data_IF_640408334444
#
_entry.id   IF_640408334444
#
_cell.length_a   1.000
_cell.length_b   1.000
_cell.length_c   1.000
_cell.angle_alpha   90.00
_cell.angle_beta   90.00
_cell.angle_gamma   90.00
#
_symmetry.space_group_name_H-M   'P 1'
#
loop_
_entity.id
_entity.type
_entity.pdbx_description
1 polymer ?
#
# COMPACT_ATOMS: atom_id res chain seq x y z
N UNK A 1 11.19 -17.05 6.32
CA UNK A 1 10.77 -16.85 5.62
C UNK A 1 9.81 -15.50 4.67
N UNK A 2 8.58 -15.94 5.13
CA UNK A 2 7.72 -15.28 5.56
C UNK A 2 7.34 -13.76 6.00
N UNK A 3 8.49 -14.08 7.24
CA UNK A 3 8.95 -12.74 7.64
C UNK A 3 10.09 -11.78 7.05
N UNK A 4 10.51 -12.45 6.45
CA UNK A 4 11.31 -11.27 5.24
C UNK A 4 10.64 -10.50 4.40
N UNK A 5 9.13 -11.32 3.91
CA UNK A 5 8.19 -10.60 3.25
C UNK A 5 7.38 -9.56 3.59
N UNK A 6 6.97 -10.26 5.23
CA UNK A 6 6.47 -8.94 6.07
C UNK A 6 7.24 -7.87 6.24
N UNK A 7 7.84 -8.02 6.92
CA UNK A 7 9.36 -6.68 7.13
C UNK A 7 9.25 -5.80 5.82
N UNK A 8 9.41 -6.35 4.28
CA UNK A 8 9.58 -5.71 3.15
C UNK A 8 7.93 -5.27 3.03
N UNK A 9 7.05 -5.52 3.35
CA UNK A 9 5.73 -4.60 3.55
C UNK A 9 5.82 -3.09 4.15
N UNK A 10 6.62 -3.39 5.41
CA UNK A 10 6.93 -2.72 6.89
C UNK A 10 7.92 -1.72 6.42
N UNK A 11 8.74 -1.89 6.11
CA UNK A 11 9.99 -0.80 5.31
C UNK A 11 9.06 0.68 5.41
N UNK A 12 8.45 0.72 3.79
CA UNK A 12 8.34 2.25 3.56
C UNK A 12 7.11 3.12 4.98
N UNK A 13 6.62 2.31 5.68
CA UNK A 13 6.26 2.64 7.01
C UNK A 13 7.11 2.55 7.89
N UNK A 14 8.11 1.91 8.14
CA UNK A 14 9.13 2.94 9.12
C UNK A 14 9.96 3.69 8.39
N UNK A 15 10.08 4.16 7.31
CA UNK A 15 11.09 5.20 6.74
C UNK A 15 10.14 6.70 6.74
N UNK A 16 8.81 5.91 6.89
CA UNK A 16 7.83 7.39 7.05
C UNK A 16 7.63 7.90 8.80
N UNK A 17 8.24 6.95 9.37
CA UNK A 17 7.94 7.33 10.98
C UNK A 17 9.46 7.80 11.27
N UNK A 18 10.68 6.91 10.58
CA UNK A 18 11.86 7.32 10.92
C UNK A 18 12.64 8.48 10.40
N UNK A 19 12.21 9.28 9.23
CA UNK A 19 12.65 10.50 8.98
C UNK A 19 12.40 11.81 9.81
N UNK A 20 12.04 11.45 10.67
CA UNK A 20 11.97 13.05 11.48
C UNK A 20 12.81 12.60 12.60
N UNK A 21 13.07 11.38 13.10
CA UNK A 21 13.86 11.04 14.12
C UNK A 21 15.75 11.40 13.26
N UNK A 22 15.88 11.35 11.91
CA UNK A 22 16.52 10.91 11.54
C UNK A 22 17.26 12.12 11.28
N UNK A 23 16.07 12.96 10.93
CA UNK A 23 16.27 14.61 10.57
C UNK A 23 16.97 15.12 11.68
N UNK A 24 16.81 15.21 13.09
CA UNK A 24 16.91 15.60 14.46
C UNK A 24 18.33 15.14 14.65
N UNK A 25 18.57 13.40 14.58
CA UNK A 25 19.70 13.02 14.63
C UNK A 25 20.96 13.91 13.40
N UNK A 26 20.91 13.45 12.33
CA UNK A 26 22.04 13.71 11.84
C UNK A 26 22.04 14.97 10.15
N UNK A 27 21.02 15.47 10.16
CA UNK A 27 20.49 16.41 9.58
C UNK A 27 19.79 15.87 8.12
N UNK A 28 19.30 16.40 7.46
CA UNK A 28 18.28 16.58 6.36
C UNK A 28 19.08 16.08 5.75
N UNK A 29 20.17 16.03 5.17
CA UNK A 29 20.71 15.03 3.59
C UNK A 29 20.93 14.12 4.21
N UNK A 30 21.59 13.56 4.93
CA UNK A 30 21.98 12.20 5.53
C UNK A 30 20.44 11.88 5.96
N UNK A 31 19.23 11.93 6.67
CA UNK A 31 17.92 11.36 6.46
C UNK A 31 17.35 11.22 4.99
N UNK A 32 17.75 11.43 4.26
CA UNK A 32 17.05 11.81 3.06
C UNK A 32 17.96 10.39 2.00
N UNK A 33 19.54 10.21 2.23
CA UNK A 33 19.79 9.42 1.79
C UNK A 33 20.05 8.01 2.42
N UNK A 34 19.59 7.80 3.41
CA UNK A 34 19.12 6.59 4.01
C UNK A 34 18.07 5.88 3.98
N UNK A 35 17.16 7.04 3.61
CA UNK A 35 15.85 6.36 2.92
C UNK A 35 15.53 6.34 1.94
N UNK A 36 16.09 6.83 0.65
CA UNK A 36 16.16 6.39 -0.37
C UNK A 36 17.52 5.00 -0.77
N UNK A 37 18.46 4.85 0.05
CA UNK A 37 18.75 3.24 0.34
C UNK A 37 18.65 2.73 0.59
N UNK A 38 17.28 2.43 1.42
CA UNK A 38 16.67 1.47 2.23
C UNK A 38 15.58 0.76 0.81
N UNK A 39 15.19 1.67 -0.25
CA UNK A 39 14.58 1.20 -1.33
C UNK A 39 15.18 0.26 -2.46
N UNK A 40 16.56 0.29 -1.74
CA UNK A 40 17.63 -0.77 -2.69
C UNK A 40 17.28 -2.33 -1.90
N UNK A 41 17.25 -2.06 -0.03
CA UNK A 41 16.61 -3.70 0.41
C UNK A 41 15.70 -3.76 -0.32
N UNK A 42 14.68 -3.22 -0.33
CA UNK A 42 13.35 -3.86 -0.75
C UNK A 42 13.26 -4.19 -2.31
N UNK A 43 14.05 -3.69 -2.71
CA UNK A 43 13.92 -4.65 -4.25
C UNK A 43 15.30 -5.84 -4.05
N UNK A 44 16.08 -6.23 -3.56
CA UNK A 44 16.57 -7.30 -2.94
C UNK A 44 15.71 -8.25 -2.48
N UNK A 45 15.02 -7.73 -1.27
CA UNK A 45 14.06 -8.39 -0.67
C UNK A 45 12.92 -9.07 -1.94
N UNK A 46 12.44 -8.05 -2.52
CA UNK A 46 11.54 -8.53 -3.73
C UNK A 46 11.95 -9.34 -4.76
N UNK A 47 13.22 -9.43 -5.13
CA UNK A 47 14.07 -10.10 -6.47
C UNK A 47 14.09 -11.78 -5.01
N UNK A 48 14.63 -12.21 -3.88
CA UNK A 48 14.54 -13.31 -3.34
C UNK A 48 13.25 -13.49 -2.71
N UNK A 49 12.12 -12.93 -3.06
CA UNK A 49 11.11 -13.48 -2.61
C UNK A 49 10.37 -13.94 -3.60
N UNK A 50 10.43 -13.16 -4.87
CA UNK A 50 9.93 -13.18 -6.44
C UNK A 50 10.86 -14.80 -6.78
N UNK A 51 11.91 -15.23 -6.29
CA UNK A 51 12.30 -16.66 -6.92
C UNK A 51 11.87 -17.41 -6.06
N UNK A 52 12.02 -17.51 -4.83
CA UNK A 52 11.15 -18.49 -4.04
C UNK A 52 9.67 -19.02 -3.89
N UNK A 53 8.79 -18.00 -4.50
CA UNK A 53 7.52 -17.63 -4.81
C UNK A 53 7.20 -18.71 -6.33
N UNK A 54 8.01 -18.25 -6.92
CA UNK A 54 8.21 -19.04 -8.41
C UNK A 54 7.72 -20.05 -8.39
N UNK A 55 8.93 -21.02 -7.08
CA UNK A 55 8.78 -22.47 -7.29
C UNK A 55 7.54 -22.75 -6.61
N UNK A 56 6.05 -21.94 -6.69
CA UNK A 56 4.94 -22.93 -6.38
C UNK A 56 4.50 -22.90 -4.87
N UNK A 57 5.31 -21.88 -4.11
CA UNK A 57 4.85 -21.82 -2.68
C UNK A 57 3.80 -20.40 -2.14
N UNK A 58 3.02 -20.94 -1.92
CA UNK A 58 1.40 -19.38 -1.33
C UNK A 58 1.84 -19.17 -0.53
N UNK A 59 1.98 -18.10 0.34
CA UNK A 59 2.36 -18.16 1.68
C UNK A 59 1.05 -17.12 2.31
N UNK A 60 0.40 -17.81 3.32
CA UNK A 60 -0.93 -16.97 3.92
C UNK A 60 -0.10 -16.68 5.07
N UNK A 61 -0.54 -15.27 5.52
CA UNK A 61 0.02 -14.75 7.38
C UNK A 61 -1.07 -13.95 7.24
N UNK A 62 -1.61 -14.03 8.68
CA UNK A 62 -2.50 -13.68 9.37
C UNK A 62 -1.79 -13.32 11.24
N UNK A 63 -2.04 -11.96 10.69
CA UNK A 63 -1.43 -10.91 11.98
C UNK A 63 -2.63 -11.38 13.34
N UNK A 64 -4.00 -11.42 12.89
CA UNK A 64 -4.79 -11.73 13.87
C UNK A 64 -6.05 -11.15 13.25
N UNK A 65 -7.50 -11.03 14.26
CA UNK A 65 -8.55 -10.53 13.99
C UNK A 65 -8.33 -8.69 14.39
N UNK A 66 -8.97 -8.20 13.09
CA UNK A 66 -9.03 -6.85 13.45
C UNK A 66 -10.17 -6.12 13.71
N UNK A 67 -11.72 -6.99 12.68
CA UNK A 67 -13.12 -6.15 13.47
C UNK A 67 -13.82 -7.56 13.62
N UNK A 68 -14.34 -7.71 14.59
CA UNK A 68 -15.51 -8.53 14.87
C UNK A 68 -16.34 -8.21 15.69
N UNK A 69 -17.54 -8.30 14.43
CA UNK A 69 -18.84 -8.23 15.16
C UNK A 69 -19.65 -9.63 14.74
N UNK A 70 -19.82 -10.33 15.87
CA UNK A 70 -21.35 -11.49 15.62
C UNK A 70 -20.32 -12.37 14.23
N UNK A 71 -21.35 -12.20 13.45
CA UNK A 71 -20.94 -12.89 11.93
C UNK A 71 -19.97 -12.32 11.17
N UNK A 72 -19.14 -10.97 11.12
CA UNK A 72 -18.98 -10.42 10.62
C UNK A 72 -16.97 -10.03 11.04
N UNK A 73 -16.17 -11.16 10.36
CA UNK A 73 -14.92 -11.07 11.06
C UNK A 73 -14.32 -10.67 10.38
N UNK A 74 -13.41 -9.81 10.24
CA UNK A 74 -12.07 -9.51 9.14
C UNK A 74 -10.92 -9.48 9.98
N UNK A 75 -10.12 -10.43 9.52
CA UNK A 75 -8.54 -10.76 9.97
C UNK A 75 -7.56 -9.74 8.61
N UNK A 76 -6.54 -9.70 9.75
CA UNK A 76 -5.10 -8.96 9.52
C UNK A 76 -4.76 -9.65 8.70
N UNK A 77 -4.58 -9.61 7.25
CA UNK A 77 -3.86 -10.81 6.58
C UNK A 77 -3.22 -10.42 5.23
N UNK A 78 -2.01 -11.31 4.66
CA UNK A 78 -0.92 -11.02 3.33
C UNK A 78 -1.02 -12.01 3.10
N UNK A 79 -1.37 -11.78 1.91
CA UNK A 79 -1.09 -13.14 0.74
C UNK A 79 0.32 -12.87 -0.03
N UNK A 80 0.98 -13.71 -0.22
CA UNK A 80 2.34 -13.76 -0.60
C UNK A 80 1.93 -14.62 -2.14
N UNK A 81 1.39 -14.22 -3.21
CA UNK A 81 1.53 -15.19 -4.27
C UNK A 81 2.46 -14.41 -5.27
N UNK A 82 3.32 -15.33 -6.51
CA UNK A 82 3.31 -14.59 -7.78
C UNK A 82 3.06 -13.75 -8.09
N UNK A 83 1.80 -13.51 -8.17
CA UNK A 83 1.30 -11.87 -8.06
C UNK A 83 1.42 -10.88 -7.61
N UNK A 84 1.32 -10.94 -6.48
CA UNK A 84 1.69 -9.71 -5.16
C UNK A 84 3.26 -9.27 -5.03
N UNK A 85 3.79 -10.37 -5.20
CA UNK A 85 5.71 -10.11 -4.85
C UNK A 85 5.62 -9.68 -5.88
N UNK A 86 5.11 -10.30 -7.18
CA UNK A 86 5.76 -9.38 -8.71
C UNK A 86 5.46 -8.24 -8.83
N UNK A 87 4.31 -7.92 -7.92
CA UNK A 87 3.88 -6.40 -7.75
C UNK A 87 4.35 -5.22 -7.22
N UNK A 88 4.86 -6.19 -5.42
CA UNK A 88 5.71 -5.24 -4.73
C UNK A 88 7.03 -4.87 -4.79
N UNK A 89 7.61 -6.26 -6.18
CA UNK A 89 9.41 -5.28 -6.87
C UNK A 89 8.85 -4.32 -7.42
N UNK A 90 7.83 -4.26 -8.70
CA UNK A 90 7.76 -3.22 -9.30
C UNK A 90 7.25 -1.62 -8.68
N UNK A 91 6.45 -2.19 -7.77
CA UNK A 91 6.27 -0.65 -7.13
C UNK A 91 7.69 -0.14 -6.55
N UNK A 92 8.43 -1.22 -5.93
CA UNK A 92 9.62 -1.12 -4.82
C UNK A 92 10.34 0.00 -5.85
N UNK A 93 11.01 -0.37 -7.14
CA UNK A 93 11.33 0.07 -8.38
C UNK A 93 11.13 1.17 -8.65
N UNK A 94 10.03 1.51 -8.67
CA UNK A 94 9.33 2.65 -9.23
C UNK A 94 9.40 3.70 -7.97
N UNK A 95 9.03 2.98 -6.94
CA UNK A 95 9.26 3.91 -6.02
C UNK A 95 10.73 4.74 -5.12
N UNK A 96 11.85 3.59 -5.39
CA UNK A 96 12.86 3.72 -5.10
C UNK A 96 13.47 4.81 -5.94
N UNK A 97 13.62 4.54 -7.62
CA UNK A 97 13.38 5.86 -8.65
C UNK A 97 13.00 7.46 -8.30
N UNK A 98 12.00 7.28 -8.35
CA UNK A 98 10.90 9.03 -7.22
C UNK A 98 11.84 9.16 -6.26
N UNK A 99 12.12 8.71 -5.78
CA UNK A 99 12.73 8.87 -3.93
C UNK A 99 14.23 9.50 -4.18
N UNK A 100 14.80 8.60 -5.22
CA UNK A 100 16.57 9.59 -6.04
C UNK A 100 16.01 10.58 -6.73
N UNK A 101 15.30 10.54 -7.53
CA UNK A 101 14.82 12.01 -8.26
C UNK A 101 14.58 12.82 -7.27
N UNK A 102 13.60 12.56 -6.69
CA UNK A 102 12.87 13.63 -5.63
C UNK A 102 14.16 14.86 -4.46
N UNK A 103 15.40 13.97 -4.43
CA UNK A 103 16.77 14.57 -3.91
C UNK A 103 16.92 15.79 -4.65
N UNK A 104 17.32 15.55 -6.00
CA UNK A 104 17.83 16.58 -6.93
C UNK A 104 16.29 17.76 -6.85
N UNK A 105 15.34 17.14 -7.51
CA UNK A 105 14.18 17.97 -7.86
C UNK A 105 13.82 19.11 -6.78
N UNK A 106 14.10 18.42 -5.46
CA UNK A 106 13.42 19.16 -4.41
C UNK A 106 14.45 19.73 -3.52
N UNK A 107 15.52 20.17 -4.22
CA UNK A 107 16.84 20.18 -3.06
C UNK A 107 16.95 21.64 -2.50
N UNK A 108 16.10 22.52 -2.88
CA UNK A 108 16.15 23.77 -2.54
C UNK A 108 14.94 24.18 -2.06
N UNK A 109 13.84 23.53 -1.55
CA UNK A 109 12.68 23.21 -0.79
C UNK A 109 13.02 23.21 1.00
N UNK A 110 12.59 23.98 1.41
CA UNK A 110 12.85 23.67 2.81
C UNK A 110 12.34 22.29 3.45
N UNK A 111 11.03 21.72 2.73
CA UNK A 111 10.01 21.36 3.06
C UNK A 111 10.07 20.05 2.75
N UNK A 112 11.37 19.46 2.23
CA UNK A 112 12.05 18.30 1.43
C UNK A 112 11.45 16.95 2.58
N UNK A 113 11.64 16.73 3.49
CA UNK A 113 11.55 15.87 4.11
C UNK A 113 9.89 15.55 4.34
N UNK A 114 8.85 16.57 4.67
CA UNK A 114 7.55 15.99 4.58
C UNK A 114 7.61 15.57 3.13
N UNK A 115 7.85 15.69 1.89
CA UNK A 115 7.94 15.47 0.98
C UNK A 115 7.98 13.66 0.47
N UNK A 116 9.19 13.43 0.90
CA UNK A 116 9.87 12.42 1.36
C UNK A 116 8.85 11.44 2.05
N UNK A 117 8.46 11.63 3.20
CA UNK A 117 7.71 11.28 3.91
C UNK A 117 6.34 10.78 3.48
N UNK A 118 5.71 11.97 2.83
CA UNK A 118 4.60 11.38 2.06
C UNK A 118 4.29 9.94 1.16
N UNK A 119 6.01 10.15 0.42
CA UNK A 119 6.04 9.67 -0.89
C UNK A 119 6.07 7.98 0.41
N UNK A 120 7.11 7.88 0.99
CA UNK A 120 7.16 6.92 2.08
C UNK A 120 6.12 6.01 2.35
N UNK A 121 4.87 7.29 2.74
CA UNK A 121 3.26 6.91 3.41
C UNK A 121 2.83 5.74 2.17
N UNK A 122 3.04 6.89 1.01
CA UNK A 122 2.20 6.37 -0.48
C UNK A 122 2.49 4.80 -0.90
N UNK A 123 4.08 4.44 -0.59
CA UNK A 123 4.06 2.90 -0.91
C UNK A 123 3.45 2.04 0.19
N UNK A 124 3.95 2.42 1.24
CA UNK A 124 3.58 1.55 2.48
C UNK A 124 1.81 1.31 1.97
N UNK A 125 0.61 2.22 1.63
CA UNK A 125 -0.49 1.32 1.69
C UNK A 125 -0.84 0.99 -0.10
N UNK A 126 0.48 1.60 -1.02
CA UNK A 126 0.25 0.71 -2.06
C UNK A 126 0.65 -0.83 -1.72
N UNK A 127 1.82 -1.52 -0.98
CA UNK A 127 1.62 -2.55 -0.48
C UNK A 127 0.80 -3.59 0.14
N UNK A 128 0.38 -2.07 1.17
CA UNK A 128 -1.11 -3.09 1.88
C UNK A 128 -2.20 -3.49 0.53
N UNK A 129 -2.31 -2.65 -0.24
CA UNK A 129 -3.45 -3.10 -1.18
C UNK A 129 -3.16 -4.26 -2.14
N UNK A 130 -1.51 -4.48 -2.81
CA UNK A 130 -1.59 -5.39 -3.29
C UNK A 130 -1.32 -6.67 -2.54
N UNK A 131 -0.71 -7.06 -1.01
CA UNK A 131 -0.67 -8.18 -0.36
C UNK A 131 -2.59 -8.02 0.59
N UNK A 132 -3.23 -7.39 0.30
CA UNK A 132 -4.13 -7.53 1.18
C UNK A 132 -4.69 -8.91 1.14
N UNK A 133 -4.95 -9.98 1.62
CA UNK A 133 -6.17 -11.07 2.19
C UNK A 133 -7.75 -11.02 1.78
N UNK A 134 -8.41 -9.65 2.37
CA UNK A 134 -9.60 -9.44 2.13
C UNK A 134 -10.01 -7.88 1.55
N UNK A 135 -10.87 -7.67 0.98
CA UNK A 135 -12.09 -6.69 0.24
C UNK A 135 -11.74 -6.04 1.92
N UNK A 136 -11.81 -5.93 2.70
CA UNK A 136 -11.87 -4.58 3.76
C UNK A 136 -10.43 -4.11 4.16
N UNK A 137 -9.36 -4.79 3.74
CA UNK A 137 -7.94 -4.76 3.95
C UNK A 137 -7.60 -4.02 2.93
N UNK A 138 -8.12 -4.37 1.47
CA UNK A 138 -8.10 -3.89 -0.02
C UNK A 138 -8.27 -2.24 0.23
N UNK A 139 -9.47 -1.77 0.91
CA UNK A 139 -10.00 -1.19 0.74
C UNK A 139 -9.53 0.08 1.57
N UNK A 140 -9.02 -0.55 2.78
CA UNK A 140 -7.91 0.83 3.99
C UNK A 140 -6.95 0.54 3.05
N UNK A 141 -6.16 0.04 1.89
CA UNK A 141 -4.81 0.34 1.09
C UNK A 141 -5.71 1.82 -0.38
N UNK A 142 -6.31 1.31 -1.11
CA UNK A 142 -6.99 2.30 -1.70
C UNK A 142 -7.50 3.68 -1.32
N UNK A 143 -7.84 3.48 0.15
CA UNK A 143 -8.16 4.60 1.01
C UNK A 143 -7.05 5.78 1.09
N UNK A 144 -6.34 4.97 1.74
CA UNK A 144 -4.89 5.72 2.13
C UNK A 144 -4.23 5.75 0.81
N UNK A 145 -4.34 5.41 -0.55
CA UNK A 145 -3.48 5.58 -1.48
C UNK A 145 -4.15 7.38 -1.78
N UNK A 146 -5.27 6.93 -1.60
CA UNK A 146 -6.22 8.44 -1.93
C UNK A 146 -6.04 9.44 -1.28
N UNK A 147 -5.83 9.61 -0.11
CA UNK A 147 -5.73 10.71 1.15
C UNK A 147 -3.82 10.93 0.96
N UNK A 148 -2.73 9.59 0.42
CA UNK A 148 -1.36 10.72 0.51
C UNK A 148 -1.14 11.49 -1.21
N UNK A 149 -2.28 10.66 -2.03
CA UNK A 149 -2.05 11.11 -3.26
C UNK A 149 -2.54 12.66 -3.13
N UNK A 150 -3.78 12.56 -2.80
CA UNK A 150 -4.31 14.37 -2.71
C UNK A 150 -3.36 15.53 -1.50
N UNK A 151 -2.51 14.65 -0.55
CA UNK A 151 -1.44 15.11 0.00
C UNK A 151 0.06 15.84 -0.56
N UNK A 152 0.07 14.73 -1.50
CA UNK A 152 1.05 15.22 -2.60
C UNK A 152 0.70 16.31 -3.68
N UNK A 153 -0.64 16.32 -4.17
CA UNK A 153 -1.01 17.19 -5.22
C UNK A 153 -1.00 18.38 -4.80
N UNK A 154 -1.30 18.27 -3.40
CA UNK A 154 -2.06 19.85 -2.65
C UNK A 154 -0.16 20.30 -1.97
N UNK A 155 0.46 19.94 -2.07
CA UNK A 155 1.71 20.28 -1.74
C UNK A 155 2.95 21.14 -1.49
N UNK A 156 2.01 22.16 -2.28
CA UNK A 156 2.40 23.80 -2.48
C UNK A 156 1.41 24.45 -2.65
N UNK A 157 0.55 24.88 -1.01
CA UNK A 157 -0.27 24.94 -0.83
C UNK A 157 -0.50 26.53 -1.67
N UNK A 158 0.14 26.98 -1.60
CA UNK A 158 0.20 28.46 -2.42
C UNK A 158 -0.01 28.43 -4.14
N UNK A 159 -0.24 27.96 -4.81
CA UNK A 159 -0.55 27.66 -5.95
C UNK A 159 -2.29 26.98 -6.12
N UNK A 160 -3.16 28.01 -6.04
CA UNK A 160 -4.55 27.22 -6.37
C UNK A 160 -5.03 26.71 -7.10
N UNK A 161 -4.47 26.71 -8.50
CA UNK A 161 -4.60 25.77 -9.57
C UNK A 161 -4.38 23.88 -8.76
N UNK A 162 -3.17 24.05 -8.24
CA UNK A 162 -2.78 22.52 -7.29
C UNK A 162 -3.96 22.18 -6.73
N UNK A 163 -4.65 23.16 -5.56
CA UNK A 163 -5.19 23.22 -4.77
C UNK A 163 -6.69 22.41 -5.20
N UNK A 164 -7.15 22.91 -6.23
CA UNK A 164 -8.20 22.67 -7.28
C UNK A 164 -8.64 21.54 -7.58
N UNK A 165 -7.05 21.21 -8.47
CA UNK A 165 -6.92 19.27 -9.17
C UNK A 165 -6.65 18.66 -7.82
N UNK A 166 -5.99 18.99 -6.56
CA UNK A 166 -6.23 17.75 -5.60
C UNK A 166 -7.49 17.58 -5.05
N UNK A 167 -8.54 18.88 -4.40
CA UNK A 167 -10.07 18.50 -4.22
C UNK A 167 -10.80 17.78 -5.51
N UNK A 168 -10.74 18.20 -6.93
CA UNK A 168 -11.24 17.49 -7.95
C UNK A 168 -10.91 15.96 -7.75
N UNK A 169 -9.52 15.98 -7.24
CA UNK A 169 -9.47 14.15 -7.29
C UNK A 169 -10.27 13.40 -6.18
N UNK A 170 -10.03 14.30 -4.89
CA UNK A 170 -10.26 13.99 -3.62
C UNK A 170 -11.91 13.35 -3.97
N UNK A 171 -12.73 14.14 -4.40
CA UNK A 171 -14.28 14.02 -4.40
C UNK A 171 -14.91 13.19 -5.60
N UNK A 172 -14.14 13.12 -7.00
CA UNK A 172 -13.71 12.14 -8.22
C UNK A 172 -13.49 10.39 -6.83
N UNK A 173 -12.39 10.30 -5.88
CA UNK A 173 -12.10 9.06 -5.70
C UNK A 173 -12.91 8.67 -5.09
N UNK A 174 -13.89 10.04 -3.81
CA UNK A 174 -15.05 9.19 -2.96
C UNK A 174 -15.97 8.44 -3.36
N UNK A 175 -16.56 9.23 -4.62
CA UNK A 175 -18.15 8.70 -5.59
C UNK A 175 -17.26 7.33 -5.50
N UNK A 176 -16.21 6.86 -5.93
CA UNK A 176 -15.60 5.43 -6.61
C UNK A 176 -15.84 4.95 -5.49
N UNK A 177 -15.23 5.35 -3.64
CA UNK A 177 -15.15 4.46 -2.57
C UNK A 177 -16.66 4.24 -2.49
N UNK A 178 -17.64 5.35 -2.29
CA UNK A 178 -18.64 4.55 -1.98
C UNK A 178 -19.99 3.59 -3.19
N UNK A 179 -19.43 3.31 -4.17
CA UNK A 179 -19.76 2.12 -5.45
C UNK A 179 -18.98 1.32 -4.84
N UNK A 180 -17.28 1.44 -4.04
CA UNK A 180 -17.04 0.24 -3.37
C UNK A 180 -17.31 -0.77 -2.70
N UNK A 181 -17.58 0.61 -0.99
CA UNK A 181 -18.63 -0.05 -0.25
C UNK A 181 -19.73 -0.78 -0.19
N UNK A 182 -20.10 -0.53 -1.44
CA UNK A 182 -21.82 -0.67 -1.60
C UNK A 182 -21.67 -2.28 -2.41
N UNK A 183 -20.57 -2.41 -3.20
CA UNK A 183 -19.99 -4.01 -3.60
C UNK A 183 -19.21 -4.66 -2.35
N UNK A 184 -18.80 -4.11 -1.68
CA UNK A 184 -18.66 -5.08 -0.21
C UNK A 184 -19.52 -5.52 0.62
N UNK A 185 -20.49 -4.70 0.92
CA UNK A 185 -21.87 -4.76 1.27
C UNK A 185 -22.87 -6.08 0.57
N UNK A 186 -22.77 -5.79 -0.54
CA UNK A 186 -23.38 -6.90 -1.39
C UNK A 186 -22.50 -8.67 -1.66
N UNK A 187 -21.06 -8.49 -1.94
CA UNK A 187 -20.49 -9.33 -1.12
C UNK A 187 -20.29 -9.92 0.10
N UNK A 188 -21.14 -9.42 0.78
CA UNK A 188 -20.97 -10.02 2.23
C UNK A 188 -22.59 -10.23 2.23
N UNK A 189 -23.47 -9.76 1.64
CA UNK A 189 -25.34 -10.44 1.82
C UNK A 189 -25.11 -11.60 0.83
N UNK A 190 -24.55 -12.27 0.09
CA UNK A 190 -24.58 -13.29 -0.74
C UNK A 190 -23.40 -14.47 -0.07
N UNK A 191 -22.03 -14.35 0.24
CA UNK A 191 -20.64 -15.01 0.54
C UNK A 191 -20.52 -14.93 2.31
N UNK A 192 -21.65 -14.20 2.72
CA UNK A 192 -21.21 -14.28 4.94
C UNK A 192 -19.79 -14.21 5.05
N UNK A 193 -18.92 -13.70 3.99
CA UNK A 193 -17.63 -13.53 4.48
C UNK A 193 -16.87 -12.37 3.56
N UNK A 194 -16.04 -11.79 3.09
CA UNK A 194 -14.59 -11.01 2.73
C UNK A 194 -13.49 -11.58 2.33
N UNK A 195 -13.14 -12.58 2.65
CA UNK A 195 -11.86 -13.20 2.51
C UNK A 195 -11.53 -13.88 1.07
N UNK A 196 -10.82 -13.21 0.12
CA UNK A 196 -10.96 -13.82 -1.58
C UNK A 196 -10.75 -14.76 -1.25
N UNK A 197 -10.40 -16.02 -0.19
CA UNK A 197 -10.15 -17.14 -0.83
C UNK A 197 -11.81 -18.21 -0.34
N UNK A 198 -12.15 -17.54 0.24
CA UNK A 198 -13.71 -18.12 0.60
C UNK A 198 -14.72 -17.46 -0.45
N UNK A 199 -14.81 -16.25 -0.78
CA UNK A 199 -15.16 -15.57 -1.88
C UNK A 199 -15.12 -15.86 -3.17
N UNK A 200 -13.98 -16.56 -3.65
CA UNK A 200 -13.59 -17.74 -4.90
C UNK A 200 -14.04 -18.67 -5.06
N UNK A 201 -13.71 -19.12 -4.23
CA UNK A 201 -14.05 -20.20 -4.33
C UNK A 201 -15.88 -20.41 -4.36
N UNK A 202 -16.32 -19.58 -3.47
CA UNK A 202 -17.90 -20.08 -3.71
C UNK A 202 -18.25 -19.37 -4.74
N UNK A 203 -17.90 -18.30 -5.32
CA UNK A 203 -18.31 -17.89 -6.57
C UNK A 203 -18.29 -19.10 -7.94
N UNK A 204 -17.48 -19.94 -8.26
CA UNK A 204 -17.04 -20.79 -8.65
C UNK A 204 -18.02 -21.79 -8.41
N UNK A 205 -18.75 -22.35 -7.74
CA UNK A 205 -20.23 -22.93 -7.34
C UNK A 205 -21.41 -21.88 -8.01
N UNK A 206 -21.30 -21.35 -7.95
CA UNK A 206 -22.79 -20.33 -8.34
C UNK A 206 -22.56 -20.04 -9.93
N UNK A 207 -21.29 -20.16 -10.44
CA UNK A 207 -21.13 -20.07 -11.71
C UNK A 207 -22.08 -21.41 -12.56
N UNK A 208 -21.34 -22.55 -12.27
CA UNK A 208 -21.15 -24.17 -12.45
C UNK A 208 -22.50 -24.56 -12.43
N UNK A 209 -23.75 -23.52 -11.31
CA UNK A 209 -24.90 -23.88 -11.02
C UNK A 209 -25.82 -23.47 -12.46
N UNK A 210 -25.44 -22.40 -13.22
CA UNK A 210 -26.25 -21.41 -13.89
C UNK A 210 -25.46 -22.35 -15.24
N UNK A 211 -24.81 -22.94 -15.24
CA UNK A 211 -24.68 -23.67 -16.70
C UNK A 211 -24.90 -24.94 -16.78
#
# INVERSE_FOLDING_TARGET
MSFLLLILVFIPLINFISIWFLEILWGKRVAIWIIAHSYIIIVILGLIGLNKVSSGVFKFFTLGSWIKCGIFVVNWGFIFDTLSVSMLLMVGIVSGAVHYYSIGYMESDPSLIRFISYLSLFTFFMFILVTGDNFVQLFLGWEGIGLCSYLLISFWNTRVQANKSALKALVVNRVGDFGFLCGLVLVFYFFRSVDFSIVFVLSSFFTKVKS
#
